data_IF_710002679161
#
_entry.id   IF_710002679161
#
_cell.length_a   1.000
_cell.length_b   1.000
_cell.length_c   1.000
_cell.angle_alpha   90.00
_cell.angle_beta   90.00
_cell.angle_gamma   90.00
#
_symmetry.space_group_name_H-M   'P 1'
#
loop_
_entity.id
_entity.type
_entity.pdbx_description
1 polymer ?
#
# COMPACT_ATOMS: atom_id res chain seq x y z
N UNK A 1 -2.23 -12.73 19.35
CA UNK A 1 -2.87 -13.05 18.31
C UNK A 1 -4.34 -12.84 18.09
N UNK A 2 -5.26 -12.99 16.93
CA UNK A 2 -6.43 -12.42 17.08
C UNK A 2 -7.27 -14.02 18.03
N UNK A 3 -6.60 -15.09 18.07
CA UNK A 3 -7.74 -15.79 18.98
C UNK A 3 -7.42 -15.40 20.03
N UNK A 4 -6.35 -15.23 20.49
CA UNK A 4 -6.43 -14.64 22.07
C UNK A 4 -6.39 -13.62 22.41
N UNK A 5 -6.92 -12.47 21.66
CA UNK A 5 -7.54 -11.54 21.84
C UNK A 5 -9.36 -11.65 22.00
N UNK A 6 -9.60 -12.85 21.29
CA UNK A 6 -10.88 -13.38 21.24
C UNK A 6 -11.37 -13.58 22.38
N UNK A 7 -10.18 -14.89 22.94
CA UNK A 7 -10.07 -15.92 24.05
C UNK A 7 -9.94 -14.90 25.31
N UNK A 8 -9.47 -13.46 25.26
CA UNK A 8 -9.61 -12.97 26.82
C UNK A 8 -10.82 -11.68 26.86
N UNK A 9 -11.13 -11.71 25.83
CA UNK A 9 -12.50 -11.02 25.65
C UNK A 9 -13.52 -11.51 26.46
N UNK A 10 -13.65 -13.11 25.77
CA UNK A 10 -14.87 -13.74 26.09
C UNK A 10 -14.95 -13.84 27.52
N UNK A 11 -13.62 -14.42 28.19
CA UNK A 11 -13.09 -14.49 29.95
C UNK A 11 -13.62 -13.03 30.61
N UNK A 12 -13.63 -12.35 29.98
CA UNK A 12 -14.47 -10.88 30.32
C UNK A 12 -15.75 -10.77 30.54
N UNK A 13 -16.13 -11.78 29.49
CA UNK A 13 -17.76 -11.73 29.51
C UNK A 13 -18.03 -10.76 28.42
N UNK A 14 -16.98 -10.48 27.44
CA UNK A 14 -17.45 -9.64 26.45
C UNK A 14 -18.67 -10.22 25.43
N UNK A 15 -19.54 -9.55 24.89
CA UNK A 15 -20.35 -10.60 24.25
C UNK A 15 -20.37 -9.20 23.02
N UNK A 16 -19.88 -9.65 21.89
CA UNK A 16 -20.19 -8.64 20.78
C UNK A 16 -21.88 -8.39 19.94
N UNK A 17 -22.15 -6.82 19.60
CA UNK A 17 -23.28 -6.66 19.24
C UNK A 17 -23.58 -7.14 17.92
N UNK A 18 -22.34 -7.92 17.02
CA UNK A 18 -22.64 -8.43 15.60
C UNK A 18 -21.90 -9.55 15.69
N UNK A 19 -22.24 -9.87 14.81
CA UNK A 19 -21.49 -11.45 14.67
C UNK A 19 -20.26 -11.28 13.85
N UNK A 20 -18.74 -11.94 14.50
CA UNK A 20 -17.04 -11.47 13.89
C UNK A 20 -17.10 -12.75 13.56
N UNK A 21 -17.01 -12.68 12.06
CA UNK A 21 -16.16 -13.83 11.64
C UNK A 21 -14.59 -14.09 11.65
N UNK A 22 -13.75 -14.98 12.22
CA UNK A 22 -11.94 -15.02 12.27
C UNK A 22 -12.26 -15.91 10.72
N UNK A 23 -11.09 -15.78 9.88
CA UNK A 23 -10.65 -16.20 8.50
C UNK A 23 -9.03 -16.20 8.63
N UNK A 24 -8.82 -17.64 8.34
CA UNK A 24 -7.27 -17.92 8.41
C UNK A 24 -7.23 -18.25 7.08
N UNK A 25 -5.90 -17.74 6.22
CA UNK A 25 -5.98 -17.77 4.87
C UNK A 25 -4.53 -19.00 5.11
N UNK A 26 -3.75 -19.51 4.39
CA UNK A 26 -2.66 -20.04 4.23
C UNK A 26 -1.60 -19.61 2.99
N UNK A 27 -2.46 -18.91 1.94
CA UNK A 27 -1.50 -18.75 0.70
C UNK A 27 -1.83 -17.04 0.44
N UNK A 28 -1.96 -16.79 1.18
CA UNK A 28 -1.94 -14.89 1.38
C UNK A 28 -0.48 -14.35 0.76
N UNK A 29 0.38 -14.81 0.76
CA UNK A 29 1.88 -14.43 0.19
C UNK A 29 1.58 -14.78 -1.49
N UNK A 30 1.08 -15.69 -1.77
CA UNK A 30 0.86 -16.00 -3.02
C UNK A 30 -0.82 -15.58 -3.87
N UNK A 31 -0.86 -14.57 -3.84
CA UNK A 31 -2.28 -14.06 -3.70
C UNK A 31 -3.63 -14.72 -3.15
N UNK A 32 -3.58 -15.76 -2.20
CA UNK A 32 -4.83 -16.29 -1.42
C UNK A 32 -6.11 -16.58 -2.13
N UNK A 33 -5.33 -17.15 -3.38
CA UNK A 33 -6.45 -18.20 -4.43
C UNK A 33 -7.19 -19.32 -3.61
N UNK A 34 -6.63 -19.83 -2.83
CA UNK A 34 -7.17 -21.19 -2.46
C UNK A 34 -7.42 -20.65 -0.69
N UNK A 35 -6.86 -19.58 -0.23
CA UNK A 35 -7.61 -19.38 0.88
C UNK A 35 -8.62 -18.28 1.32
N UNK A 36 -8.36 -17.09 0.86
CA UNK A 36 -9.11 -15.43 1.21
C UNK A 36 -9.93 -15.71 0.62
N UNK A 37 -9.74 -16.06 -1.08
CA UNK A 37 -10.84 -16.04 -2.41
C UNK A 37 -11.57 -16.96 -2.05
N UNK A 38 -11.24 -18.34 -1.72
CA UNK A 38 -12.37 -19.39 -0.89
C UNK A 38 -13.24 -18.98 -0.23
N UNK A 39 -13.34 -18.71 1.20
CA UNK A 39 -13.44 -18.18 2.12
C UNK A 39 -14.41 -16.41 1.68
N UNK A 40 -14.09 -15.86 1.04
CA UNK A 40 -14.62 -14.94 0.73
C UNK A 40 -16.25 -14.99 -0.26
N UNK A 41 -15.95 -16.00 -1.25
CA UNK A 41 -16.73 -16.62 -2.11
C UNK A 41 -18.01 -17.10 -1.45
N UNK A 42 -17.19 -17.86 -0.38
CA UNK A 42 -18.27 -18.64 0.63
C UNK A 42 -19.02 -17.85 1.22
N UNK A 43 -18.93 -16.88 2.28
CA UNK A 43 -19.55 -15.73 3.05
C UNK A 43 -20.31 -14.89 1.89
N UNK A 44 -20.07 -14.56 0.83
CA UNK A 44 -20.67 -14.34 -0.55
C UNK A 44 -22.15 -15.13 -0.56
N UNK A 45 -21.74 -16.43 -1.22
CA UNK A 45 -22.92 -17.49 -1.55
C UNK A 45 -23.83 -17.38 -0.23
N UNK A 46 -23.25 -17.01 1.00
CA UNK A 46 -24.37 -17.54 2.30
C UNK A 46 -24.84 -15.84 2.26
N UNK A 47 -25.11 -14.83 1.73
CA UNK A 47 -25.61 -13.55 1.72
C UNK A 47 -24.95 -12.52 2.62
N UNK A 48 -24.14 -12.79 3.35
CA UNK A 48 -22.91 -12.35 4.51
C UNK A 48 -22.57 -11.05 4.14
N UNK A 49 -23.22 -10.08 4.14
CA UNK A 49 -22.57 -8.68 4.45
C UNK A 49 -21.88 -8.31 5.16
N UNK A 50 -20.47 -7.69 5.26
CA UNK A 50 -19.59 -7.58 5.82
C UNK A 50 -19.64 -5.76 6.14
N UNK A 51 -19.55 -5.51 7.86
CA UNK A 51 -19.63 -3.98 7.65
C UNK A 51 -18.01 -3.29 7.86
N UNK A 52 -17.24 -4.44 8.00
CA UNK A 52 -16.10 -3.83 8.09
C UNK A 52 -15.56 -5.41 8.15
N UNK A 53 -13.96 -5.51 7.12
CA UNK A 53 -12.93 -6.42 7.41
C UNK A 53 -11.77 -5.45 8.26
N UNK A 54 -10.88 -6.35 8.92
CA UNK A 54 -10.12 -6.16 9.14
C UNK A 54 -8.54 -7.41 8.82
N UNK A 55 -7.96 -7.14 8.30
CA UNK A 55 -6.81 -7.89 8.28
C UNK A 55 -5.28 -7.48 8.86
N UNK A 56 -4.78 -8.51 8.68
CA UNK A 56 -3.24 -7.96 9.17
C UNK A 56 -2.50 -6.79 8.41
N UNK A 57 -1.21 -6.51 9.18
CA UNK A 57 -0.57 -5.52 8.90
C UNK A 57 -0.53 -4.50 9.50
N UNK A 58 0.39 -3.48 9.89
CA UNK A 58 0.58 -2.38 10.57
C UNK A 58 1.49 -3.12 11.38
N UNK A 59 2.28 -1.92 12.22
CA UNK A 59 3.64 -1.90 13.10
C UNK A 59 3.41 -0.88 13.95
N UNK A 60 3.66 -0.85 15.29
CA UNK A 60 3.96 -0.27 16.67
C UNK A 60 5.56 0.02 16.03
N UNK A 61 5.91 1.38 15.30
CA UNK A 61 7.16 1.75 15.12
C UNK A 61 7.68 2.78 16.11
N UNK A 62 8.82 2.59 16.32
CA UNK A 62 9.86 3.43 17.57
C UNK A 62 9.69 4.77 17.21
N UNK A 63 10.25 5.79 18.13
CA UNK A 63 10.78 6.94 18.56
C UNK A 63 11.60 7.23 16.93
N UNK A 64 11.35 8.19 16.23
CA UNK A 64 11.93 8.76 15.71
C UNK A 64 12.01 7.94 14.01
N UNK A 65 11.34 6.87 14.09
CA UNK A 65 11.00 6.76 12.84
C UNK A 65 10.19 6.92 12.19
N UNK A 66 9.07 7.72 12.52
CA UNK A 66 7.87 8.93 11.38
C UNK A 66 8.93 10.37 11.91
N UNK A 67 9.30 10.76 10.96
CA UNK A 67 9.61 11.95 10.41
C UNK A 67 9.07 13.33 11.64
N UNK A 68 10.13 13.42 12.20
CA UNK A 68 9.67 14.40 12.99
C UNK A 68 8.42 14.45 14.48
N UNK A 69 8.68 13.12 14.86
CA UNK A 69 7.63 12.61 16.14
C UNK A 69 8.47 11.67 16.82
N UNK A 70 8.88 11.93 17.73
CA UNK A 70 9.92 11.45 19.12
C UNK A 70 9.02 10.57 19.81
N UNK A 71 8.11 9.80 19.60
CA UNK A 71 7.36 8.52 20.43
C UNK A 71 6.89 7.48 19.60
N UNK A 72 6.89 6.53 19.75
CA UNK A 72 6.21 5.40 19.46
C UNK A 72 4.95 5.53 18.43
N UNK A 73 4.68 5.38 17.39
CA UNK A 73 3.45 5.57 16.71
C UNK A 73 2.82 4.04 15.88
N UNK A 74 1.80 4.09 16.18
CA UNK A 74 1.05 2.64 15.92
C UNK A 74 0.37 3.00 14.40
N UNK A 75 0.57 2.71 13.40
CA UNK A 75 0.09 2.62 12.27
C UNK A 75 -0.58 1.59 11.86
N UNK A 76 -2.13 2.47 11.39
CA UNK A 76 -3.02 1.90 10.86
C UNK A 76 -3.14 2.16 9.42
N UNK A 77 -2.91 0.47 8.83
CA UNK A 77 -3.54 0.99 7.29
C UNK A 77 -4.93 1.01 6.84
N UNK A 78 -5.20 2.00 6.27
CA UNK A 78 -6.61 1.82 6.15
C UNK A 78 -7.39 1.39 4.21
N UNK A 79 -6.28 1.50 3.87
CA UNK A 79 -6.13 1.25 2.18
C UNK A 79 -4.88 0.20 1.85
N UNK A 80 -5.69 -0.21 0.54
CA UNK A 80 -4.44 -1.30 0.57
C UNK A 80 -4.19 -1.28 -1.32
N UNK A 81 -2.58 -1.17 -2.11
CA UNK A 81 -2.18 -1.32 -3.17
C UNK A 81 -2.81 -2.07 -4.19
N UNK A 82 -2.68 -2.17 -5.16
CA UNK A 82 -3.57 -3.12 -6.02
C UNK A 82 -2.34 -3.77 -6.44
N UNK A 83 -2.12 -4.96 -7.31
CA UNK A 83 -1.01 -5.77 -7.87
C UNK A 83 -1.44 -5.88 -9.06
N UNK A 84 -0.18 -5.67 -9.84
CA UNK A 84 -0.50 -5.70 -11.17
C UNK A 84 0.92 -6.46 -11.57
N UNK A 85 0.88 -7.64 -12.32
CA UNK A 85 1.82 -8.38 -13.58
C UNK A 85 1.64 -7.94 -14.42
N UNK A 86 3.10 -7.45 -15.18
CA UNK A 86 2.80 -7.27 -16.57
C UNK A 86 3.60 -8.21 -17.44
N UNK A 87 3.45 -8.62 -18.29
CA UNK A 87 4.41 -9.84 -19.39
C UNK A 87 3.97 -8.17 -21.03
N UNK A 88 5.30 -8.09 -20.98
CA UNK A 88 6.06 -7.49 -22.35
C UNK A 88 6.01 -8.24 -23.45
N UNK A 89 5.83 -8.81 -24.86
CA UNK A 89 6.68 -9.54 -26.22
C UNK A 89 6.57 -8.75 -26.92
N UNK A 90 8.40 -8.98 -27.71
CA UNK A 90 7.95 -8.37 -28.92
C UNK A 90 8.64 -9.34 -29.60
N UNK A 91 7.81 -9.70 -30.93
CA UNK A 91 8.54 -10.58 -32.19
C UNK A 91 8.89 -9.97 -32.62
N UNK A 92 10.21 -10.81 -33.78
CA UNK A 92 10.86 -9.99 -34.66
C UNK A 92 11.74 -11.06 -35.34
N UNK A 93 11.54 -10.64 -36.63
CA UNK A 93 11.95 -11.75 -37.74
C UNK A 93 13.71 -12.06 -37.14
N UNK A 94 14.30 -13.56 -36.80
CA UNK A 94 15.17 -13.51 -37.28
C UNK A 94 16.13 -12.96 -38.63
N UNK A 95 17.24 -12.73 -38.58
CA UNK A 95 18.24 -12.12 -39.40
C UNK A 95 19.69 -12.07 -39.29
N UNK A 96 20.56 -11.73 -39.83
CA UNK A 96 21.96 -12.05 -40.25
C UNK A 96 22.19 -10.65 -39.62
N UNK A 97 23.36 -11.13 -38.61
CA UNK A 97 23.94 -9.75 -37.66
C UNK A 97 24.64 -8.93 -38.62
N UNK A 98 25.16 -8.54 -39.78
CA UNK A 98 25.98 -8.12 -40.39
C UNK A 98 24.93 -7.18 -41.21
N UNK A 99 23.71 -7.39 -41.03
CA UNK A 99 22.63 -6.80 -41.52
C UNK A 99 21.22 -6.37 -40.57
N UNK A 100 21.39 -5.73 -39.58
CA UNK A 100 20.47 -5.21 -38.75
C UNK A 100 19.03 -4.54 -39.18
N UNK A 101 18.53 -4.99 -39.16
CA UNK A 101 17.16 -4.02 -39.14
C UNK A 101 16.73 -2.79 -37.96
N UNK A 102 16.47 -1.42 -38.87
CA UNK A 102 16.36 0.14 -38.35
C UNK A 102 16.02 -0.32 -37.12
N UNK A 103 15.24 -0.81 -36.18
CA UNK A 103 15.01 -1.14 -34.87
C UNK A 103 15.08 -2.81 -34.56
N UNK A 104 15.90 -3.11 -33.53
CA UNK A 104 15.78 -4.42 -32.97
C UNK A 104 14.51 -4.52 -32.04
N UNK A 105 14.29 -6.07 -31.95
CA UNK A 105 13.63 -6.21 -30.76
C UNK A 105 13.81 -5.90 -29.25
N UNK A 106 15.02 -5.91 -29.30
CA UNK A 106 15.43 -5.36 -27.60
C UNK A 106 15.38 -3.94 -27.63
N UNK A 107 15.52 -3.07 -29.17
CA UNK A 107 15.47 -1.84 -29.07
C UNK A 107 13.98 -1.06 -28.90
N UNK A 108 12.93 -2.07 -29.37
CA UNK A 108 11.55 -1.62 -29.02
C UNK A 108 11.28 -2.25 -27.83
N UNK A 109 11.51 -3.15 -27.10
CA UNK A 109 11.52 -3.38 -25.65
C UNK A 109 12.11 -2.45 -24.74
N UNK A 110 12.91 -2.20 -25.02
CA UNK A 110 14.12 -1.26 -24.23
C UNK A 110 12.84 0.59 -24.00
N UNK A 111 12.73 0.86 -25.67
CA UNK A 111 11.56 2.02 -25.41
C UNK A 111 10.57 1.71 -24.55
N UNK A 112 10.05 0.88 -24.95
CA UNK A 112 8.07 0.26 -23.63
C UNK A 112 8.79 0.64 -22.33
N UNK A 113 10.10 -0.08 -22.29
CA UNK A 113 10.08 -0.22 -20.30
C UNK A 113 10.44 1.65 -20.17
N UNK A 114 11.19 1.97 -20.83
CA UNK A 114 11.39 3.31 -20.62
C UNK A 114 10.40 4.17 -20.25
N UNK A 115 8.99 4.21 -21.29
CA UNK A 115 8.31 4.69 -20.89
C UNK A 115 7.67 4.44 -20.05
N UNK A 116 7.26 3.36 -19.52
CA UNK A 116 6.70 3.13 -18.58
C UNK A 116 7.03 3.62 -17.03
N UNK A 117 8.60 3.03 -16.93
CA UNK A 117 9.26 3.95 -16.11
C UNK A 117 9.25 5.46 -15.88
N UNK A 118 9.26 6.15 -16.81
CA UNK A 118 9.06 7.28 -17.16
C UNK A 118 8.27 7.94 -16.68
N UNK A 119 6.74 7.50 -16.65
CA UNK A 119 5.44 7.72 -16.72
C UNK A 119 5.02 7.29 -15.08
N UNK A 120 5.64 7.63 -13.61
CA UNK A 120 5.21 7.13 -12.64
C UNK A 120 3.65 7.25 -12.31
N UNK A 121 3.00 6.29 -11.44
CA UNK A 121 1.70 6.38 -11.07
C UNK A 121 1.72 7.85 -10.45
N UNK A 122 0.75 8.26 -10.42
CA UNK A 122 0.58 9.63 -9.90
C UNK A 122 0.35 9.91 -8.19
N UNK A 123 0.48 11.32 -7.76
CA UNK A 123 0.67 11.10 -6.49
C UNK A 123 -0.43 11.42 -6.05
N UNK A 124 -1.13 10.58 -4.57
CA UNK A 124 -2.14 10.85 -3.75
C UNK A 124 -1.91 10.99 -2.27
N UNK A 125 -1.03 12.34 -1.98
CA UNK A 125 -0.89 12.63 -0.71
C UNK A 125 -1.78 12.63 0.03
N UNK A 126 -3.26 12.86 0.31
CA UNK A 126 -4.14 13.09 1.14
C UNK A 126 -3.97 12.09 2.49
N UNK A 127 -4.35 10.99 2.38
CA UNK A 127 -3.63 10.21 3.25
C UNK A 127 -2.45 10.64 4.36
N UNK A 128 -1.48 10.56 3.06
CA UNK A 128 -0.09 10.66 4.14
C UNK A 128 -0.53 12.20 5.23
N UNK A 129 -0.93 13.43 4.53
CA UNK A 129 -1.21 14.54 4.98
C UNK A 129 -1.83 14.32 5.78
N UNK A 130 -3.06 13.33 5.85
CA UNK A 130 -4.06 13.46 6.98
C UNK A 130 -3.53 12.65 8.30
N UNK A 131 -2.37 11.97 8.11
CA UNK A 131 -1.22 11.04 9.06
C UNK A 131 -0.69 12.56 9.93
N UNK A 132 -0.12 12.92 8.94
CA UNK A 132 1.06 13.72 9.39
C UNK A 132 -0.29 15.20 10.43
N UNK A 133 -1.16 15.72 10.04
CA UNK A 133 -1.94 15.90 10.46
C UNK A 133 -2.46 15.95 12.12
N UNK A 134 -2.50 14.32 12.06
CA UNK A 134 -3.02 13.95 13.20
C UNK A 134 -2.05 13.86 14.42
N UNK A 135 -0.68 13.39 13.58
CA UNK A 135 0.60 14.00 14.44
C UNK A 135 1.39 14.95 15.16
N UNK A 136 0.23 16.18 14.35
CA UNK A 136 1.09 17.17 14.39
C UNK A 136 1.06 17.66 16.01
N UNK A 137 0.56 17.53 16.80
CA UNK A 137 0.46 17.96 18.32
C UNK A 137 1.87 17.10 18.51
N UNK A 138 2.49 16.48 18.25
CA UNK A 138 3.42 15.62 18.30
C UNK A 138 4.78 15.98 17.73
N UNK A 139 4.58 17.16 16.62
CA UNK A 139 5.92 17.40 15.56
C UNK A 139 6.47 18.50 16.69
N UNK A 140 7.90 18.69 15.58
CA UNK A 140 8.51 20.16 16.16
C UNK A 140 7.38 21.04 15.43
N UNK A 141 7.74 22.48 15.68
CA UNK A 141 6.90 23.63 15.50
C UNK A 141 7.32 23.71 13.95
N UNK A 142 8.49 23.99 13.18
CA UNK A 142 8.24 23.73 11.97
C UNK A 142 7.46 22.90 10.83
N UNK A 143 7.84 21.73 11.25
CA UNK A 143 6.68 20.69 10.35
C UNK A 143 5.32 20.43 10.65
N UNK A 144 4.78 20.93 11.67
CA UNK A 144 3.73 20.96 12.06
C UNK A 144 3.10 22.38 11.16
N UNK A 145 3.95 23.80 11.12
CA UNK A 145 3.53 24.26 10.32
C UNK A 145 3.43 23.77 8.94
N UNK A 146 4.36 23.19 8.38
CA UNK A 146 4.49 23.11 7.15
C UNK A 146 3.20 21.97 6.98
N UNK A 147 2.95 21.16 7.33
CA UNK A 147 1.60 20.56 7.44
C UNK A 147 0.55 20.71 7.69
N UNK A 148 0.26 21.87 8.41
CA UNK A 148 -0.81 22.48 8.48
C UNK A 148 -0.97 23.41 7.29
N UNK A 149 -0.17 23.45 6.34
CA UNK A 149 -0.57 24.83 5.12
C UNK A 149 0.08 23.92 3.97
N UNK A 150 -0.60 23.24 3.93
CA UNK A 150 -0.46 22.20 2.21
C UNK A 150 -0.57 23.22 1.41
N UNK A 151 -2.10 23.86 1.63
CA UNK A 151 -1.87 24.89 -0.18
C UNK A 151 -1.19 25.38 -0.24
N UNK A 152 -0.43 26.18 0.37
CA UNK A 152 1.07 26.71 0.23
C UNK A 152 2.37 25.96 0.04
N UNK A 153 2.44 24.78 0.94
CA UNK A 153 3.63 23.95 1.10
C UNK A 153 3.85 22.69 0.21
N UNK A 154 2.87 22.58 -0.21
CA UNK A 154 2.21 21.01 -0.93
C UNK A 154 3.04 20.26 -1.91
N UNK A 155 3.45 21.66 -2.78
CA UNK A 155 4.20 20.88 -3.58
C UNK A 155 5.67 20.45 -3.47
N UNK A 156 6.01 21.29 -2.79
CA UNK A 156 7.76 21.55 -1.72
C UNK A 156 7.87 19.89 -0.59
N UNK A 157 6.97 20.01 -0.45
CA UNK A 157 6.45 18.47 1.09
C UNK A 157 6.49 17.52 -0.05
N UNK A 158 5.43 17.30 -1.40
CA UNK A 158 5.47 16.43 -2.21
C UNK A 158 6.85 15.99 -2.57
N UNK A 159 7.49 16.66 -3.31
CA UNK A 159 8.60 16.96 -4.16
C UNK A 159 9.85 15.98 -2.54
N UNK A 160 9.91 17.00 -1.81
CA UNK A 160 11.08 16.11 -0.56
C UNK A 160 10.44 14.32 -0.11
N UNK A 161 9.14 14.10 0.19
CA UNK A 161 8.86 13.12 -0.43
C UNK A 161 9.15 12.00 -0.96
N UNK A 162 8.74 12.24 -2.09
CA UNK A 162 8.93 11.60 -3.34
C UNK A 162 10.89 11.28 -3.96
N UNK A 163 11.35 12.12 -3.01
CA UNK A 163 13.01 11.61 -3.25
C UNK A 163 13.24 10.62 -2.38
N UNK A 164 12.69 9.95 -1.50
CA UNK A 164 13.17 8.89 -0.53
C UNK A 164 11.81 7.35 -1.22
N UNK A 165 12.45 6.54 -1.32
CA UNK A 165 11.75 5.24 -1.71
C UNK A 165 10.24 5.11 -1.01
N UNK A 166 10.72 5.17 -0.02
CA UNK A 166 9.46 4.71 1.09
C UNK A 166 8.67 5.77 1.02
N UNK A 167 8.88 6.96 1.12
CA UNK A 167 7.85 8.06 1.60
C UNK A 167 7.02 8.22 -0.47
N UNK A 168 7.60 7.63 -1.14
CA UNK A 168 7.16 8.06 -2.34
C UNK A 168 6.23 6.91 -2.52
N UNK A 169 6.54 5.81 -2.36
CA UNK A 169 5.67 4.68 -2.35
C UNK A 169 4.45 4.90 -1.93
N UNK A 170 4.36 5.45 -0.32
CA UNK A 170 3.37 5.85 0.32
C UNK A 170 2.37 6.85 -0.43
N UNK A 171 2.71 7.45 -1.26
CA UNK A 171 2.13 8.68 -1.69
C UNK A 171 1.41 8.08 -3.16
N UNK A 172 2.47 6.92 -3.42
CA UNK A 172 1.61 6.89 -5.18
C UNK A 172 1.04 5.17 -4.98
N UNK A 173 -0.45 5.31 -5.70
CA UNK A 173 -0.84 4.13 -5.71
C UNK A 173 -0.71 3.88 -6.94
N UNK A 174 -0.97 2.31 -7.06
CA UNK A 174 -1.18 1.51 -8.66
C UNK A 174 -2.34 1.63 -8.83
#
# INVERSE_FOLDING_TARGET
>A
TPLEAVEHLLRKGYQPERTIYLAFGHDEEVSGAQGAAQMAGRLQSQGVKLAAVMDEGGSIVERGMVPGVNLPVALIGVTEKGYLSLEMQVEAKGGHSSMPPAHTAIGVMSQAINRLESQPMPIHPEMVYGMFQTLGGYMSFGLRMAFANTWLLGKTIQKKMAAKASTNAMMRTT
#
